data_IF_053652762148
#
_entry.id   IF_053652762148
#
_cell.length_a   1.000
_cell.length_b   1.000
_cell.length_c   1.000
_cell.angle_alpha   90.00
_cell.angle_beta   90.00
_cell.angle_gamma   90.00
#
_symmetry.space_group_name_H-M   'P 1'
#
loop_
_entity.id
_entity.type
_entity.pdbx_description
1 polymer ?
#
# COMPACT_ATOMS: atom_id res chain seq x y z
N UNK A 1 49.18 21.13 44.98
CA UNK A 1 49.00 19.30 44.20
C UNK A 1 47.95 19.29 43.75
N UNK A 2 47.63 20.00 42.50
CA UNK A 2 48.04 20.80 41.12
C UNK A 2 47.90 19.59 39.83
N UNK A 3 46.82 19.98 39.37
CA UNK A 3 47.03 19.32 37.81
C UNK A 3 46.96 18.08 37.69
N UNK A 4 45.45 17.33 36.92
CA UNK A 4 45.56 16.78 35.99
C UNK A 4 44.40 16.49 35.35
N UNK A 5 43.21 17.25 34.89
CA UNK A 5 42.58 17.15 34.00
C UNK A 5 42.92 16.95 32.73
N UNK A 6 43.31 16.61 31.94
CA UNK A 6 43.95 15.82 30.63
C UNK A 6 42.55 16.45 29.99
N UNK A 7 42.33 17.34 29.22
CA UNK A 7 41.57 17.23 27.89
C UNK A 7 40.77 15.98 27.04
N UNK A 8 39.56 15.74 27.25
CA UNK A 8 38.83 14.88 26.22
C UNK A 8 38.52 15.74 24.90
N UNK A 9 39.59 15.38 23.63
CA UNK A 9 39.22 16.14 22.22
C UNK A 9 37.87 15.67 22.19
N UNK A 10 37.23 16.33 21.44
CA UNK A 10 36.01 16.48 20.67
C UNK A 10 36.67 15.53 19.65
N UNK A 11 36.14 14.12 19.81
CA UNK A 11 35.98 13.31 18.28
C UNK A 11 34.67 14.23 17.65
N UNK A 12 35.86 14.25 16.56
CA UNK A 12 34.69 14.86 15.23
C UNK A 12 33.62 12.94 14.75
N UNK A 13 32.61 13.56 14.35
CA UNK A 13 31.93 12.38 13.69
C UNK A 13 32.71 11.43 12.93
N UNK A 14 33.61 11.78 12.39
CA UNK A 14 34.58 11.08 11.23
C UNK A 14 35.93 9.95 11.66
N UNK A 15 36.32 10.87 13.19
CA UNK A 15 37.04 10.21 14.08
C UNK A 15 36.44 8.99 15.19
N UNK A 16 34.73 9.41 15.11
CA UNK A 16 33.60 8.35 15.84
C UNK A 16 34.12 7.00 14.89
N UNK A 17 33.35 7.03 13.65
CA UNK A 17 33.41 5.76 13.13
C UNK A 17 34.82 5.31 12.78
N UNK A 18 35.88 5.99 12.44
CA UNK A 18 36.90 5.04 12.40
C UNK A 18 37.16 4.17 13.57
N UNK A 19 37.11 4.34 14.40
CA UNK A 19 37.59 4.01 15.93
C UNK A 19 36.23 2.90 16.48
N UNK A 20 35.15 2.88 15.21
CA UNK A 20 34.32 1.41 15.90
C UNK A 20 34.51 0.18 14.65
N UNK A 21 35.57 0.81 13.97
CA UNK A 21 35.66 -0.34 13.09
C UNK A 21 36.55 -1.31 13.84
N UNK A 22 37.62 -0.90 14.71
CA UNK A 22 38.96 -1.44 14.88
C UNK A 22 38.45 -2.76 16.61
N UNK A 23 37.54 -2.80 16.56
CA UNK A 23 37.29 -3.44 17.91
C UNK A 23 36.40 -4.25 18.18
N UNK A 24 35.63 -4.87 16.51
CA UNK A 24 34.81 -6.41 16.95
C UNK A 24 35.91 -7.35 16.33
N UNK A 25 36.39 -8.37 16.96
CA UNK A 25 36.62 -9.78 17.15
C UNK A 25 35.53 -10.47 18.41
N UNK A 26 34.84 -11.33 17.55
CA UNK A 26 34.11 -12.40 18.62
C UNK A 26 32.48 -11.99 18.69
N UNK A 27 32.04 -12.08 18.13
CA UNK A 27 30.76 -13.14 18.84
C UNK A 27 30.08 -13.43 17.45
N UNK A 28 29.57 -14.56 17.54
CA UNK A 28 29.32 -14.84 15.70
C UNK A 28 27.46 -14.68 16.15
N UNK A 29 26.87 -13.39 15.92
CA UNK A 29 25.61 -13.32 15.53
C UNK A 29 25.31 -13.19 14.28
N UNK A 30 24.52 -13.16 13.01
CA UNK A 30 24.55 -12.53 12.15
C UNK A 30 24.30 -10.87 12.21
N UNK A 31 25.37 -10.49 12.37
CA UNK A 31 24.81 -8.69 12.67
C UNK A 31 24.24 -8.56 11.01
N UNK A 32 23.63 -8.05 10.75
CA UNK A 32 23.15 -7.42 9.31
C UNK A 32 23.46 -6.12 9.33
N UNK A 33 24.39 -5.93 8.75
CA UNK A 33 25.06 -4.34 8.69
C UNK A 33 23.90 -3.91 7.27
N UNK A 34 23.43 -2.60 8.24
CA UNK A 34 23.05 -1.75 7.01
C UNK A 34 24.32 -0.93 6.87
N UNK A 35 24.99 -1.45 5.81
CA UNK A 35 25.95 -0.31 5.42
C UNK A 35 24.98 0.64 4.48
N UNK A 36 25.59 1.79 4.90
CA UNK A 36 25.04 2.88 4.57
C UNK A 36 23.79 3.98 4.68
N UNK A 37 23.63 5.16 4.91
CA UNK A 37 22.98 5.52 5.14
C UNK A 37 22.42 6.04 3.70
N UNK A 38 22.20 5.63 2.58
CA UNK A 38 21.66 6.15 1.37
C UNK A 38 20.33 6.02 1.59
N UNK A 39 19.62 6.64 1.05
CA UNK A 39 17.65 6.54 0.87
C UNK A 39 17.30 5.57 0.35
N UNK A 40 18.10 4.63 -0.23
CA UNK A 40 17.76 3.55 -1.78
C UNK A 40 18.84 2.54 -1.69
N UNK A 41 18.23 1.66 -1.41
CA UNK A 41 19.18 0.23 -0.91
C UNK A 41 19.54 -0.14 -2.70
N UNK A 42 18.72 0.15 -3.72
CA UNK A 42 18.69 0.18 -5.12
C UNK A 42 19.42 1.57 -5.78
N UNK A 43 19.90 1.49 -6.94
CA UNK A 43 20.09 2.70 -7.77
C UNK A 43 19.76 1.57 -8.93
N UNK A 44 19.79 3.05 -9.60
CA UNK A 44 19.37 2.56 -11.65
C UNK A 44 20.97 2.19 -12.24
N UNK A 45 20.61 0.88 -12.77
CA UNK A 45 21.56 0.29 -13.79
C UNK A 45 21.93 0.71 -14.80
N UNK A 46 22.77 1.97 -15.21
CA UNK A 46 23.14 2.50 -16.65
C UNK A 46 22.02 3.23 -16.96
N UNK A 47 21.76 3.06 -18.19
CA UNK A 47 20.38 3.49 -18.45
C UNK A 47 19.02 3.25 -18.28
N UNK A 48 18.88 2.10 -17.26
CA UNK A 48 17.91 1.31 -16.96
C UNK A 48 17.31 2.18 -15.40
N UNK A 49 16.49 2.19 -15.36
CA UNK A 49 15.26 1.90 -13.79
C UNK A 49 13.73 0.58 -13.93
N UNK A 50 14.14 0.68 -12.85
CA UNK A 50 13.82 -1.10 -12.85
C UNK A 50 12.46 -1.01 -11.71
N UNK A 51 11.08 -1.16 -12.24
CA UNK A 51 9.64 -1.24 -11.22
C UNK A 51 9.86 -2.33 -10.75
N UNK A 52 8.99 -2.82 -8.91
CA UNK A 52 8.30 -3.83 -9.01
C UNK A 52 6.88 -4.02 -9.07
N UNK A 53 6.18 -4.85 -9.93
CA UNK A 53 4.68 -4.73 -9.78
C UNK A 53 4.20 -5.61 -8.67
N UNK A 54 3.51 -5.51 -7.66
CA UNK A 54 3.66 -6.82 -6.99
C UNK A 54 1.99 -6.60 -6.53
N UNK A 55 1.06 -7.57 -7.40
CA UNK A 55 -0.28 -7.59 -7.71
C UNK A 55 -0.76 -8.77 -7.47
N UNK A 56 -1.63 -9.19 -7.03
CA UNK A 56 -2.70 -10.24 -6.82
C UNK A 56 -3.25 -10.90 -8.74
N UNK A 57 -2.19 -11.60 -9.05
CA UNK A 57 -2.36 -12.51 -10.29
C UNK A 57 -3.32 -13.72 -10.07
N UNK A 58 -3.48 -14.31 -9.16
CA UNK A 58 -4.08 -15.20 -8.27
C UNK A 58 -4.78 -15.02 -6.82
N UNK A 59 -5.80 -15.78 -6.34
CA UNK A 59 -6.54 -15.65 -5.30
C UNK A 59 -7.61 -14.62 -5.33
N UNK A 60 -8.08 -14.39 -4.35
CA UNK A 60 -9.16 -13.33 -4.10
C UNK A 60 -9.42 -12.12 -5.01
N UNK A 61 -8.18 -11.60 -5.47
CA UNK A 61 -8.28 -10.31 -6.12
C UNK A 61 -7.49 -10.66 -7.33
N UNK A 62 -7.41 -11.64 -8.00
CA UNK A 62 -6.93 -12.03 -9.23
C UNK A 62 -7.12 -11.58 -10.48
N UNK A 63 -8.56 -11.05 -10.61
CA UNK A 63 -9.02 -10.03 -11.86
C UNK A 63 -8.82 -8.30 -11.63
N UNK A 64 -9.17 -7.97 -10.49
CA UNK A 64 -8.54 -6.41 -10.25
C UNK A 64 -6.57 -6.30 -10.41
N UNK A 65 -5.78 -7.70 -9.90
CA UNK A 65 -4.74 -7.52 -10.08
C UNK A 65 -4.20 -7.39 -11.58
N UNK A 66 -5.23 -8.43 -12.17
CA UNK A 66 -4.80 -8.36 -14.01
C UNK A 66 -4.77 -6.95 -14.59
N UNK A 67 -5.84 -6.00 -13.98
CA UNK A 67 -6.37 -4.59 -14.49
C UNK A 67 -5.05 -3.90 -14.03
N UNK A 68 -4.95 -4.19 -12.74
CA UNK A 68 -3.95 -2.99 -12.56
C UNK A 68 -2.43 -3.49 -13.47
N UNK A 69 -2.43 -5.05 -12.89
CA UNK A 69 -1.24 -4.76 -13.49
C UNK A 69 -1.22 -4.31 -15.62
N UNK A 70 -1.99 -4.71 -15.62
CA UNK A 70 -2.40 -4.34 -17.90
C UNK A 70 -2.35 -2.68 -17.48
N UNK A 71 -2.68 -1.85 -16.12
CA UNK A 71 -2.10 -0.20 -16.03
C UNK A 71 -1.18 -0.09 -16.22
N UNK A 72 -0.41 -0.55 -15.12
CA UNK A 72 1.08 -0.39 -14.99
C UNK A 72 1.70 -0.70 -16.29
N UNK A 73 1.81 -1.51 -17.05
CA UNK A 73 2.30 -2.21 -18.10
C UNK A 73 2.11 -1.26 -19.30
N UNK A 74 0.91 -0.69 -19.55
CA UNK A 74 0.78 0.74 -20.13
C UNK A 74 1.56 1.70 -20.18
N UNK A 75 1.95 2.09 -18.54
CA UNK A 75 2.15 3.30 -18.24
C UNK A 75 3.73 2.79 -18.57
N UNK A 76 4.53 2.04 -18.55
CA UNK A 76 5.52 1.80 -19.08
C UNK A 76 5.62 2.14 -20.37
N UNK A 77 5.10 1.38 -21.31
CA UNK A 77 4.98 1.51 -22.77
C UNK A 77 4.87 3.02 -23.07
N UNK A 78 4.20 3.92 -22.46
CA UNK A 78 4.03 5.48 -22.65
C UNK A 78 5.09 6.42 -22.30
N UNK A 79 5.58 5.91 -21.23
CA UNK A 79 6.91 6.20 -20.29
C UNK A 79 8.17 6.12 -21.16
N UNK A 80 8.40 5.10 -21.66
CA UNK A 80 9.42 4.74 -22.54
C UNK A 80 9.11 5.10 -24.24
N UNK A 81 7.93 5.75 -24.47
CA UNK A 81 7.98 6.20 -25.70
C UNK A 81 7.15 4.73 -26.78
N UNK A 82 6.48 4.00 -26.28
CA UNK A 82 5.69 2.87 -27.22
C UNK A 82 4.32 3.45 -27.36
N UNK A 83 4.00 3.09 -28.41
CA UNK A 83 2.47 3.87 -28.84
C UNK A 83 2.58 5.35 -28.57
N UNK A 84 1.28 6.15 -28.97
CA UNK A 84 0.82 7.38 -29.29
C UNK A 84 0.84 7.98 -27.80
N UNK A 85 1.39 7.18 -26.52
CA UNK A 85 1.26 8.15 -25.42
C UNK A 85 -0.26 8.46 -24.68
N UNK A 86 -1.29 7.90 -25.54
CA UNK A 86 -2.56 7.97 -25.00
C UNK A 86 -3.24 9.21 -24.70
N UNK A 87 -3.91 8.98 -23.92
CA UNK A 87 -4.33 10.27 -23.17
C UNK A 87 -3.60 11.43 -22.61
N UNK A 88 -2.63 11.31 -22.21
CA UNK A 88 -1.57 11.63 -20.96
C UNK A 88 -0.92 12.56 -22.45
N UNK A 89 -0.78 12.81 -23.89
CA UNK A 89 -0.33 13.10 -24.67
C UNK A 89 -1.41 14.55 -25.16
N UNK A 90 -2.63 14.59 -24.42
CA UNK A 90 -3.39 15.42 -24.97
C UNK A 90 -3.61 16.37 -23.03
N UNK A 91 -2.58 16.16 -22.59
CA UNK A 91 -2.72 16.65 -21.13
C UNK A 91 -1.68 17.75 -21.19
N UNK A 92 -1.46 19.12 -21.64
CA UNK A 92 -0.28 19.34 -21.09
C UNK A 92 -0.64 20.66 -20.52
N UNK A 93 0.92 20.51 -19.82
CA UNK A 93 2.42 20.30 -19.34
C UNK A 93 2.43 18.62 -19.25
N UNK A 94 1.90 17.85 -19.53
CA UNK A 94 2.27 16.54 -19.04
C UNK A 94 2.37 15.28 -19.68
N UNK A 95 2.54 16.06 -20.99
CA UNK A 95 2.87 15.06 -22.24
C UNK A 95 4.42 14.70 -21.76
N UNK A 96 4.17 13.42 -22.18
CA UNK A 96 5.41 12.56 -21.74
C UNK A 96 6.27 12.53 -22.98
N UNK A 97 7.47 12.37 -23.03
CA UNK A 97 8.93 12.61 -24.31
C UNK A 97 9.13 11.15 -24.10
N UNK A 98 8.05 10.36 -23.93
CA UNK A 98 9.31 8.86 -23.94
C UNK A 98 10.50 8.13 -24.81
N UNK A 99 11.27 9.10 -23.37
CA UNK A 99 12.46 9.45 -23.03
C UNK A 99 12.57 8.30 -22.17
N UNK A 100 11.91 7.95 -20.86
CA UNK A 100 11.73 6.99 -19.56
C UNK A 100 12.02 7.98 -18.89
N UNK A 101 12.55 7.75 -17.60
CA UNK A 101 12.50 8.98 -16.29
C UNK A 101 13.32 9.46 -16.67
N UNK A 102 13.62 10.63 -16.61
CA UNK A 102 15.25 11.14 -16.35
C UNK A 102 16.14 11.06 -17.85
N UNK A 103 15.62 10.10 -18.94
CA UNK A 103 16.44 9.77 -19.81
C UNK A 103 17.37 8.04 -20.03
N UNK A 104 16.41 7.38 -18.42
CA UNK A 104 16.12 6.48 -18.37
C UNK A 104 15.07 4.96 -18.97
N UNK A 105 15.56 4.66 -19.52
CA UNK A 105 14.06 3.46 -19.96
C UNK A 105 13.80 3.15 -18.73
N UNK A 106 12.21 2.89 -18.46
CA UNK A 106 12.14 2.01 -17.49
C UNK A 106 11.69 0.81 -17.53
N UNK A 107 12.02 -0.01 -16.82
CA UNK A 107 11.94 -1.56 -16.86
C UNK A 107 10.84 -2.13 -15.67
N UNK A 108 10.90 -3.20 -15.67
CA UNK A 108 9.45 -3.89 -14.61
C UNK A 108 9.94 -5.18 -14.57
N UNK A 109 9.87 -5.68 -13.32
CA UNK A 109 9.45 -6.71 -12.92
C UNK A 109 8.03 -7.59 -12.04
N UNK A 110 7.36 -8.61 -12.31
CA UNK A 110 6.12 -8.72 -11.50
C UNK A 110 6.55 -9.80 -10.46
N UNK A 111 5.29 -9.67 -9.64
CA UNK A 111 5.07 -10.75 -8.09
C UNK A 111 3.66 -10.71 -8.06
N UNK A 112 3.32 -12.18 -7.88
CA UNK A 112 1.78 -12.56 -7.65
C UNK A 112 2.03 -12.36 -6.50
N UNK A 113 0.78 -11.59 -5.61
CA UNK A 113 0.34 -11.55 -4.15
C UNK A 113 -0.27 -12.46 -3.53
N UNK A 114 -1.20 -13.25 -4.33
CA UNK A 114 -2.00 -13.92 -4.38
C UNK A 114 -3.37 -13.71 -3.16
N UNK A 115 -3.48 -12.11 -3.29
CA UNK A 115 -4.04 -11.61 -2.21
C UNK A 115 -3.39 -12.01 -0.86
N UNK A 116 -2.28 -12.68 -0.44
CA UNK A 116 -1.58 -13.01 0.58
C UNK A 116 -0.66 -12.27 1.16
N UNK A 117 -0.34 -11.95 2.72
CA UNK A 117 0.76 -10.96 2.62
C UNK A 117 2.23 -11.61 2.89
N UNK A 118 2.21 -12.60 2.88
CA UNK A 118 3.76 -13.21 3.28
C UNK A 118 3.83 -13.93 1.64
N UNK A 119 3.40 -14.48 0.70
CA UNK A 119 3.37 -14.39 -0.84
C UNK A 119 3.73 -13.07 -0.96
N UNK A 120 3.45 -12.26 -0.92
CA UNK A 120 3.69 -10.82 -1.24
C UNK A 120 4.83 -10.11 -0.69
N UNK A 121 5.21 -10.18 0.45
CA UNK A 121 6.41 -9.90 0.85
C UNK A 121 7.61 -10.48 0.28
N UNK A 122 7.72 -11.76 0.15
CA UNK A 122 8.24 -12.99 -0.45
C UNK A 122 8.41 -12.50 -1.95
N UNK A 123 7.49 -11.95 -3.06
CA UNK A 123 7.89 -11.84 -3.98
C UNK A 123 8.45 -10.11 -3.93
N UNK A 124 8.05 -9.32 -2.80
CA UNK A 124 8.75 -8.06 -2.99
C UNK A 124 10.43 -7.91 -2.54
N UNK A 125 10.00 -8.83 -2.02
CA UNK A 125 12.05 -9.25 -0.79
C UNK A 125 12.75 -9.53 -2.38
N UNK A 126 12.28 -10.29 -3.26
CA UNK A 126 12.69 -10.94 -4.36
C UNK A 126 13.21 -9.87 -5.19
N UNK A 127 12.04 -9.16 -5.96
CA UNK A 127 12.23 -8.01 -6.56
C UNK A 127 13.13 -7.21 -6.15
N UNK A 128 13.37 -6.75 -4.94
CA UNK A 128 14.08 -5.89 -4.00
C UNK A 128 15.46 -6.11 -4.11
N UNK A 129 16.08 -7.75 -3.74
CA UNK A 129 16.84 -7.93 -3.81
C UNK A 129 18.01 -8.92 -4.98
N UNK A 130 16.99 -9.55 -5.83
CA UNK A 130 17.18 -10.18 -7.09
C UNK A 130 17.33 -9.04 -8.01
N UNK A 131 16.06 -8.23 -8.18
CA UNK A 131 16.48 -7.82 -9.32
C UNK A 131 16.26 -6.35 -9.46
N UNK A 132 16.69 -5.92 -8.31
CA UNK A 132 17.06 -4.55 -8.11
C UNK A 132 16.25 -3.17 -8.19
N UNK A 133 14.89 -3.37 -8.06
CA UNK A 133 13.26 -2.85 -8.02
C UNK A 133 13.69 -1.43 -7.50
N UNK A 134 13.55 -0.62 -7.67
CA UNK A 134 13.98 1.20 -7.11
C UNK A 134 12.29 1.35 -6.16
N UNK A 135 11.19 0.79 -6.67
CA UNK A 135 10.10 1.19 -6.18
C UNK A 135 9.24 -0.14 -6.22
N UNK A 136 8.51 -0.33 -5.44
CA UNK A 136 6.87 -1.46 -5.37
C UNK A 136 6.39 -0.66 -5.54
N UNK A 137 5.24 -1.11 -6.43
CA UNK A 137 3.81 -0.55 -6.65
C UNK A 137 2.76 -2.04 -6.54
N UNK A 138 1.21 -1.54 -6.07
CA UNK A 138 0.74 -2.80 -6.17
C UNK A 138 -0.40 -2.51 -4.83
N UNK A 139 -0.40 -3.99 -4.59
CA UNK A 139 -1.23 -4.27 -3.52
C UNK A 139 -2.60 -4.80 -3.76
N UNK A 140 -3.36 -4.01 -3.95
CA UNK A 140 -4.70 -4.49 -4.36
C UNK A 140 -5.56 -4.56 -3.13
N UNK A 141 -4.54 -5.48 -1.97
CA UNK A 141 -5.48 -5.70 -0.73
C UNK A 141 -4.83 -4.66 0.24
N UNK A 142 -5.41 -4.05 1.24
CA UNK A 142 -4.75 -3.28 2.09
C UNK A 142 -4.09 -3.69 3.37
N UNK A 143 -4.48 -5.31 3.62
CA UNK A 143 -3.18 -5.47 4.54
C UNK A 143 -2.14 -6.00 3.82
N UNK A 144 -2.29 -6.54 2.69
CA UNK A 144 -0.91 -6.50 1.39
C UNK A 144 -0.51 -5.57 1.61
N UNK A 145 -0.78 -4.29 1.29
CA UNK A 145 -0.26 -3.18 1.37
C UNK A 145 0.87 -2.72 2.45
N UNK A 146 -0.39 -2.76 3.86
CA UNK A 146 0.55 -2.84 4.86
C UNK A 146 2.14 -3.77 4.96
N UNK A 147 1.65 -4.63 4.60
CA UNK A 147 2.83 -5.98 4.92
C UNK A 147 4.08 -5.51 3.74
N UNK A 148 3.94 -4.83 2.75
CA UNK A 148 4.67 -5.09 1.77
C UNK A 148 5.42 -3.60 2.32
N UNK A 149 4.42 -2.44 2.56
CA UNK A 149 5.16 -1.02 3.35
C UNK A 149 6.13 -1.23 3.91
N UNK A 150 6.10 -2.16 5.25
CA UNK A 150 7.08 -2.23 6.45
C UNK A 150 7.93 -2.92 5.52
N UNK A 151 7.97 -4.13 4.31
CA UNK A 151 9.12 -4.59 4.36
C UNK A 151 10.11 -3.20 3.50
N UNK A 152 9.26 -2.60 2.54
CA UNK A 152 9.91 -1.71 1.72
C UNK A 152 11.14 -0.64 2.48
N UNK A 153 10.03 0.06 3.73
CA UNK A 153 10.95 0.33 4.81
C UNK A 153 12.10 0.15 5.41
N UNK A 154 12.10 -1.49 5.88
CA UNK A 154 13.18 -1.96 5.94
C UNK A 154 14.13 -1.75 5.03
N UNK A 155 13.74 -2.35 3.40
CA UNK A 155 14.92 -2.16 2.69
C UNK A 155 15.35 -0.95 1.54
N UNK A 156 14.76 0.55 2.64
CA UNK A 156 14.56 1.34 2.01
C UNK A 156 14.42 1.73 0.52
N UNK A 157 13.08 1.02 0.39
CA UNK A 157 12.76 0.68 -0.75
C UNK A 157 11.24 2.06 -0.81
N UNK A 158 11.38 3.02 -2.29
CA UNK A 158 9.88 3.09 -1.86
C UNK A 158 8.61 2.33 -2.18
N UNK A 159 7.35 2.29 -1.38
CA UNK A 159 6.06 1.90 -1.97
C UNK A 159 5.11 2.47 -2.24
N UNK A 160 4.37 2.90 -3.69
CA UNK A 160 3.68 3.16 -3.79
C UNK A 160 2.30 2.16 -3.77
N UNK A 161 1.14 2.36 -2.80
CA UNK A 161 0.54 1.71 -3.10
C UNK A 161 -0.84 2.40 -3.74
N UNK A 162 -1.32 1.11 -5.02
CA UNK A 162 -2.14 0.72 -5.82
C UNK A 162 -3.64 0.64 -5.41
N UNK A 163 -4.13 0.04 -5.47
CA UNK A 163 -5.53 -0.35 -5.10
C UNK A 163 -6.16 -0.69 -3.85
N UNK A 164 -5.36 0.28 -2.90
CA UNK A 164 -5.77 0.02 -1.66
C UNK A 164 -5.87 1.64 -1.06
N UNK A 165 -7.24 0.89 -0.17
CA UNK A 165 -8.02 2.52 0.27
C UNK A 165 -8.15 2.56 1.56
N UNK A 166 -7.55 1.13 2.60
CA UNK A 166 -7.81 1.41 3.99
C UNK A 166 -6.92 2.64 4.67
N UNK A 167 -7.53 3.36 5.51
CA UNK A 167 -7.18 4.75 5.94
C UNK A 167 -5.68 4.62 7.07
N UNK A 168 -5.82 2.74 7.32
CA UNK A 168 -4.49 2.91 8.21
C UNK A 168 -3.23 3.12 7.12
N UNK A 169 -3.24 2.69 6.32
CA UNK A 169 -1.78 2.45 5.04
C UNK A 169 -1.21 3.61 5.00
N UNK A 170 -2.08 5.05 5.18
CA UNK A 170 -0.85 6.07 5.06
C UNK A 170 -1.67 6.92 6.62
N UNK A 171 -2.13 6.08 6.95
CA UNK A 171 -2.69 7.03 9.01
C UNK A 171 -1.65 5.82 10.10
N UNK A 172 -2.41 4.80 10.61
CA UNK A 172 -1.36 4.52 11.98
C UNK A 172 -0.92 3.43 11.43
N UNK A 173 -0.44 2.96 10.05
CA UNK A 173 0.64 1.75 9.63
C UNK A 173 1.79 2.93 8.60
N UNK A 174 1.19 4.07 8.57
CA UNK A 174 2.37 4.59 7.76
C UNK A 174 3.90 4.40 7.91
N UNK A 175 4.52 4.08 7.13
CA UNK A 175 5.86 4.83 6.69
C UNK A 175 6.76 5.62 6.14
N UNK A 176 7.64 5.74 5.91
CA UNK A 176 8.16 7.13 5.42
C UNK A 176 8.66 7.31 4.06
N UNK A 177 8.90 5.84 3.14
CA UNK A 177 8.45 5.47 2.43
C UNK A 177 7.50 4.67 1.54
N UNK A 178 6.35 4.93 2.59
CA UNK A 178 5.08 4.57 1.91
C UNK A 178 4.32 5.78 1.61
N UNK A 179 4.05 5.76 -0.13
CA UNK A 179 2.65 6.65 -0.72
C UNK A 179 1.95 6.56 -1.03
N UNK A 180 0.78 7.15 -1.34
CA UNK A 180 -0.52 6.89 -2.00
C UNK A 180 -0.85 7.77 -3.18
N UNK A 181 -1.39 6.96 -4.15
CA UNK A 181 -2.29 8.13 -5.17
C UNK A 181 -3.81 7.95 -5.22
N UNK A 182 -4.32 6.66 -4.87
CA UNK A 182 -5.81 7.04 -4.34
C UNK A 182 -6.59 7.32 -3.11
N UNK A 183 -7.66 7.17 -3.37
CA UNK A 183 -8.27 7.93 -2.31
C UNK A 183 -8.34 6.57 -1.28
N UNK A 184 -8.84 7.07 -0.31
CA UNK A 184 -9.19 6.41 1.10
C UNK A 184 -10.22 6.06 1.81
N UNK A 185 -10.61 5.51 2.34
CA UNK A 185 -11.90 4.78 2.79
C UNK A 185 -12.63 6.15 3.67
N UNK A 186 -11.70 6.78 4.59
CA UNK A 186 -12.39 8.65 4.87
C UNK A 186 -13.14 9.20 3.80
N UNK A 187 -12.85 9.57 2.65
CA UNK A 187 -12.92 10.14 1.47
C UNK A 187 -14.38 9.87 0.99
N UNK A 188 -14.35 8.07 0.79
CA UNK A 188 -15.69 7.36 0.56
C UNK A 188 -16.64 7.37 1.37
N UNK A 189 -16.64 7.26 2.67
CA UNK A 189 -17.70 7.92 3.57
C UNK A 189 -17.72 9.74 3.62
N UNK A 190 -17.37 9.82 3.58
CA UNK A 190 -17.36 11.91 2.89
C UNK A 190 -18.14 11.90 1.93
N UNK A 191 -17.68 11.07 0.53
CA UNK A 191 -18.36 11.37 -0.84
C UNK A 191 -19.56 10.35 -0.27
N UNK A 192 -19.97 9.48 -0.19
CA UNK A 192 -21.48 8.71 -0.13
C UNK A 192 -22.40 9.53 1.61
N UNK A 193 -21.71 10.02 2.39
CA UNK A 193 -22.72 10.44 3.19
C UNK A 193 -23.50 11.39 2.96
N UNK A 194 -23.77 12.63 2.08
CA UNK A 194 -24.62 13.16 1.59
C UNK A 194 -25.76 12.15 0.62
N UNK A 195 -24.80 11.03 -0.43
CA UNK A 195 -25.96 10.51 -1.02
C UNK A 195 -26.69 9.45 -0.58
N UNK A 196 -26.35 9.39 0.51
CA UNK A 196 -27.04 8.64 1.81
C UNK A 196 -28.54 9.30 2.51
N UNK A 197 -27.89 10.44 2.92
CA UNK A 197 -28.92 11.25 3.03
C UNK A 197 -29.98 11.83 2.27
N UNK A 198 -29.68 12.16 1.00
CA UNK A 198 -30.79 12.34 -0.23
C UNK A 198 -31.28 11.30 -0.28
N UNK A 199 -30.80 9.85 -0.36
CA UNK A 199 -31.58 8.77 -0.84
C UNK A 199 -32.56 8.00 0.27
N UNK A 200 -31.86 7.98 1.43
CA UNK A 200 -32.36 7.27 2.63
C UNK A 200 -33.51 8.26 3.75
N UNK A 201 -32.64 9.39 4.00
CA UNK A 201 -33.27 10.44 4.69
C UNK A 201 -32.26 10.33 6.18
N UNK A 202 -32.73 11.16 7.02
CA UNK A 202 -32.12 10.99 8.08
C UNK A 202 -32.49 10.22 9.58
N UNK A 203 -31.59 9.50 10.21
CA UNK A 203 -32.92 8.59 11.23
C UNK A 203 -32.61 7.24 11.44
N UNK A 204 -32.08 6.97 10.09
CA UNK A 204 -32.20 5.01 10.17
C UNK A 204 -31.47 4.16 10.66
N UNK A 205 -31.57 2.90 10.30
CA UNK A 205 -31.26 1.64 10.92
C UNK A 205 -30.06 1.06 9.95
N UNK A 206 -29.32 0.76 10.22
CA UNK A 206 -27.89 0.22 9.07
C UNK A 206 -27.75 -1.08 9.20
N UNK A 207 -27.67 -2.01 8.88
CA UNK A 207 -26.72 -3.78 9.04
C UNK A 207 -25.53 -3.52 7.91
N UNK A 208 -24.68 -3.66 8.84
CA UNK A 208 -23.42 -3.77 7.82
C UNK A 208 -23.07 -5.68 7.50
N UNK A 209 -22.60 -5.99 6.63
CA UNK A 209 -22.30 -6.81 5.99
C UNK A 209 -20.69 -6.28 5.91
N UNK A 210 -19.48 -6.93 6.12
CA UNK A 210 -18.74 -6.17 5.73
C UNK A 210 -17.08 -7.51 6.14
N UNK A 211 -16.54 -7.18 4.57
CA UNK A 211 -15.12 -8.36 3.87
C UNK A 211 -14.63 -8.03 5.96
N UNK A 212 -13.80 -8.94 6.12
CA UNK A 212 -12.80 -8.96 7.44
C UNK A 212 -11.36 -9.25 7.03
N UNK A 213 -11.38 -8.01 6.77
CA UNK A 213 -9.82 -7.20 6.78
C UNK A 213 -9.49 -6.11 6.41
N UNK A 214 -8.37 -5.74 6.66
CA UNK A 214 -7.99 -3.91 6.79
C UNK A 214 -9.03 -2.78 6.33
N UNK A 215 -9.46 -3.83 4.80
CA UNK A 215 -9.97 -2.16 4.35
C UNK A 215 -11.65 -2.33 4.61
N UNK A 216 -12.14 -3.52 4.41
CA UNK A 216 -13.27 -3.53 4.92
C UNK A 216 -13.60 -2.84 6.77
N UNK A 217 -12.56 -3.08 7.04
CA UNK A 217 -13.13 -2.63 8.52
C UNK A 217 -12.92 -1.07 8.96
N UNK A 218 -11.84 -0.35 7.89
CA UNK A 218 -11.72 0.68 7.75
C UNK A 218 -13.17 1.47 6.62
N UNK A 219 -13.65 0.81 5.98
CA UNK A 219 -14.95 1.59 5.09
C UNK A 219 -16.15 1.55 5.96
N UNK A 220 -16.28 0.29 6.54
CA UNK A 220 -17.45 0.53 7.76
C UNK A 220 -16.96 1.51 8.68
N UNK A 221 -16.00 1.85 8.92
CA UNK A 221 -15.79 2.64 10.09
C UNK A 221 -16.13 4.05 9.56
N UNK A 222 -15.82 4.26 8.80
CA UNK A 222 -15.71 5.31 7.65
C UNK A 222 -16.93 6.13 7.26
N UNK A 223 -18.30 4.69 6.68
CA UNK A 223 -19.77 5.01 6.16
C UNK A 223 -20.43 5.11 7.62
N UNK A 224 -20.05 4.28 9.16
CA UNK A 224 -20.38 4.53 9.90
C UNK A 224 -20.45 6.43 10.59
N UNK A 225 -19.42 6.98 10.37
CA UNK A 225 -18.99 8.05 11.18
C UNK A 225 -19.57 9.19 10.44
N UNK A 226 -19.87 9.18 8.96
CA UNK A 226 -20.87 9.75 8.41
C UNK A 226 -22.41 9.67 8.62
N UNK A 227 -23.08 8.46 8.82
CA UNK A 227 -24.18 7.81 8.78
C UNK A 227 -24.57 8.35 9.78
N UNK A 228 -24.12 8.18 11.12
CA UNK A 228 -24.36 8.48 12.73
C UNK A 228 -24.02 10.07 12.67
N UNK A 229 -23.79 10.69 12.16
CA UNK A 229 -23.66 12.12 11.96
C UNK A 229 -25.34 12.67 11.21
N UNK A 230 -26.00 11.86 10.66
CA UNK A 230 -27.31 11.68 9.78
C UNK A 230 -28.38 11.43 11.33
N UNK A 231 -27.98 10.96 12.71
CA UNK A 231 -28.62 10.40 13.64
C UNK A 231 -28.97 8.71 12.87
N UNK A 232 -28.23 7.72 11.96
CA UNK A 232 -28.40 6.47 12.13
C UNK A 232 -27.93 5.93 12.57
N UNK A 233 -28.33 4.69 13.30
CA UNK A 233 -28.09 4.22 14.45
C UNK A 233 -27.66 2.67 13.73
N UNK A 234 -26.55 1.79 13.99
CA UNK A 234 -26.38 0.51 13.66
C UNK A 234 -26.41 -0.31 14.10
N UNK A 235 -27.34 -1.28 14.01
CA UNK A 235 -28.38 -2.37 14.34
C UNK A 235 -27.51 -3.93 14.63
N UNK A 236 -26.40 -3.93 12.98
CA UNK A 236 -25.67 -4.82 13.69
C UNK A 236 -24.69 -4.63 12.57
N UNK A 237 -23.40 -4.93 13.03
CA UNK A 237 -21.67 -5.36 11.57
C UNK A 237 -21.20 -6.64 11.66
N UNK A 238 -21.61 -7.13 10.68
CA UNK A 238 -21.42 -9.00 11.12
C UNK A 238 -20.13 -9.10 9.86
N UNK A 239 -18.97 -9.74 10.31
CA UNK A 239 -17.69 -9.76 9.09
C UNK A 239 -18.18 -11.32 8.59
N UNK A 240 -17.58 -10.86 7.10
CA UNK A 240 -18.05 -12.04 6.34
C UNK A 240 -16.45 -12.51 5.32
N UNK A 241 -15.90 -13.85 5.90
CA UNK A 241 -14.37 -14.26 5.15
C UNK A 241 -13.96 -13.13 4.15
N UNK A 242 -12.59 -12.78 3.60
CA UNK A 242 -12.94 -12.32 2.12
C UNK A 242 -12.73 -13.36 1.20
N UNK A 243 -13.61 -13.69 0.10
CA UNK A 243 -13.41 -14.19 -0.82
C UNK A 243 -14.50 -15.56 -0.62
N UNK A 244 -15.62 -15.43 0.48
CA UNK A 244 -16.24 -16.39 1.02
C UNK A 244 -17.09 -17.40 -0.57
N UNK A 245 -17.32 -16.34 -1.62
CA UNK A 245 -18.28 -16.96 -2.50
C UNK A 245 -19.91 -17.38 -2.11
N UNK A 246 -20.10 -17.81 -1.24
CA UNK A 246 -21.22 -17.64 -0.29
C UNK A 246 -21.58 -17.34 0.53
N UNK A 247 -22.75 -16.04 0.15
CA UNK A 247 -23.23 -15.22 1.48
C UNK A 247 -24.49 -15.86 1.82
N UNK A 248 -25.15 -17.17 1.43
CA UNK A 248 -26.54 -17.65 1.89
C UNK A 248 -26.80 -17.64 3.68
N UNK A 249 -25.97 -17.72 4.47
CA UNK A 249 -25.94 -17.78 6.09
C UNK A 249 -26.41 -16.16 6.63
N UNK A 250 -25.70 -15.42 5.61
CA UNK A 250 -26.19 -13.94 6.19
C UNK A 250 -27.44 -12.96 5.76
N UNK A 251 -27.91 -13.93 4.71
CA UNK A 251 -29.27 -12.90 4.05
C UNK A 251 -30.58 -13.38 5.09
N UNK A 252 -30.97 -14.51 5.80
CA UNK A 252 -31.65 -14.39 7.08
C UNK A 252 -31.44 -13.58 7.90
N UNK A 253 -30.09 -13.14 8.77
CA UNK A 253 -30.06 -12.18 9.49
C UNK A 253 -30.00 -10.94 9.54
N UNK A 254 -30.24 -10.92 7.83
CA UNK A 254 -30.34 -9.09 7.22
C UNK A 254 -31.51 -9.11 7.71
N UNK A 255 -32.52 -9.81 7.12
CA UNK A 255 -33.97 -9.68 6.83
C UNK A 255 -34.39 -9.53 7.58
N UNK A 256 -34.07 -10.39 9.27
CA UNK A 256 -34.80 -10.76 10.41
C UNK A 256 -34.11 -9.18 11.42
N UNK A 257 -33.74 -8.27 10.96
CA UNK A 257 -32.78 -7.77 11.81
C UNK A 257 -33.69 -6.50 11.93
N UNK A 258 -34.78 -6.50 11.13
CA UNK A 258 -35.42 -5.01 10.96
C UNK A 258 -34.74 -3.60 10.51
N UNK A 259 -33.53 -3.60 10.02
CA UNK A 259 -32.89 -2.55 9.85
C UNK A 259 -33.24 -1.93 7.82
N UNK A 260 -33.56 -0.40 7.70
CA UNK A 260 -34.18 0.23 7.00
C UNK A 260 -32.89 0.21 5.75
N UNK A 261 -31.63 -0.17 6.03
CA UNK A 261 -30.41 -0.11 4.90
C UNK A 261 -29.75 -1.20 5.17
N UNK A 262 -29.29 -2.07 4.25
CA UNK A 262 -28.20 -2.68 4.15
C UNK A 262 -26.92 -2.50 3.93
N UNK A 263 -25.62 -2.13 4.07
CA UNK A 263 -24.67 -1.73 4.01
C UNK A 263 -23.16 -2.43 3.91
N UNK A 264 -23.20 -2.83 2.31
CA UNK A 264 -22.18 -3.79 2.17
C UNK A 264 -20.84 -3.20 2.06
N UNK A 265 -19.73 -3.54 2.90
CA UNK A 265 -18.74 -3.06 2.54
C UNK A 265 -17.82 -4.29 2.04
N UNK A 266 -17.76 -4.53 0.88
CA UNK A 266 -16.62 -5.74 -0.13
C UNK A 266 -16.85 -4.71 -1.05
N UNK A 267 -15.88 -5.55 -1.96
CA UNK A 267 -15.03 -5.18 -3.46
C UNK A 267 -14.58 -6.45 -4.00
N UNK A 268 -14.50 -6.52 -5.27
CA UNK A 268 -14.23 -7.47 -6.21
C UNK A 268 -15.66 -8.60 -6.26
N UNK A 269 -15.04 -9.78 -6.27
CA UNK A 269 -16.16 -11.21 -6.27
C UNK A 269 -17.04 -11.12 -5.20
N UNK A 270 -16.61 -10.70 -3.61
CA UNK A 270 -17.80 -10.60 -2.86
C UNK A 270 -19.19 -9.91 -2.94
N UNK A 271 -18.68 -8.95 -4.09
CA UNK A 271 -19.71 -7.99 -4.39
C UNK A 271 -20.75 -8.65 -5.36
#
# INVERSE_FOLDING_TARGET
>A
MTDDIKKFGTLSRRGFLKASVAGAVASSAPMFFINNAHAYVNAPKGKTVTLGFNVPQTGAYADEGADELRAYKLAVKHINGEGDGGMLNTMKPLALKGDGVNGKKVAYVTGDTQTKSDAARSSAKRMIEKDGALMITGGSSSGVAIAVQSLCQEAGVIFMAGLTHSNDTTGKDKRKYGFRHFFNTEMSGAALGPVLEKEFGKDRTAYHLTADYTWGWSQEGSIKKYTEALGWKTKAAVRTPLGAGDFSQYITPVLNSGADVLVLNHYGKDM
#
